data_IF_512121169887
#
_entry.id   IF_512121169887
#
_cell.length_a   1.000
_cell.length_b   1.000
_cell.length_c   1.000
_cell.angle_alpha   90.00
_cell.angle_beta   90.00
_cell.angle_gamma   90.00
#
_symmetry.space_group_name_H-M   'P 1'
#
loop_
_entity.id
_entity.type
_entity.pdbx_description
1 polymer ?
#
# COMPACT_ATOMS: atom_id res chain seq x y z
N UNK A 1 -34.55 36.48 30.57
CA UNK A 1 -32.91 36.50 30.28
C UNK A 1 -33.53 35.03 29.57
N UNK A 2 -32.55 35.34 27.95
CA UNK A 2 -33.10 34.38 27.02
C UNK A 2 -31.58 33.65 26.85
N UNK A 3 -31.53 32.32 27.45
CA UNK A 3 -30.31 31.78 26.58
C UNK A 3 -30.27 31.12 25.86
N UNK A 4 -29.70 32.20 24.78
CA UNK A 4 -29.37 31.49 23.63
C UNK A 4 -28.27 29.77 23.42
N UNK A 5 -29.17 28.91 23.24
CA UNK A 5 -28.61 27.96 22.80
C UNK A 5 -27.81 27.83 21.42
N UNK A 6 -26.25 28.11 21.76
CA UNK A 6 -25.54 27.60 20.69
C UNK A 6 -25.54 26.31 20.75
N UNK A 7 -26.23 25.99 19.18
CA UNK A 7 -26.51 24.55 18.34
C UNK A 7 -25.07 24.49 17.95
N UNK A 8 -23.99 23.49 18.44
CA UNK A 8 -22.66 23.42 18.12
C UNK A 8 -22.92 22.41 16.97
N UNK A 9 -22.29 23.03 15.72
CA UNK A 9 -22.32 22.17 14.70
C UNK A 9 -21.36 21.68 14.59
N UNK A 10 -21.25 19.92 14.51
CA UNK A 10 -20.43 19.31 14.44
C UNK A 10 -19.42 19.23 13.12
N UNK A 11 -18.44 19.92 13.55
CA UNK A 11 -17.60 19.54 12.23
C UNK A 11 -16.97 18.08 11.63
N UNK A 12 -17.57 17.58 10.63
CA UNK A 12 -16.70 16.59 10.43
C UNK A 12 -15.19 16.39 10.23
N UNK A 13 -14.80 15.55 11.04
CA UNK A 13 -13.43 15.29 11.18
C UNK A 13 -12.78 13.83 10.34
N UNK A 14 -12.17 14.89 9.84
CA UNK A 14 -10.96 13.81 8.75
C UNK A 14 -9.92 12.66 9.63
N UNK A 15 -10.31 11.76 10.05
CA UNK A 15 -9.29 10.81 10.00
C UNK A 15 -7.80 10.08 9.25
N UNK A 16 -6.84 10.15 8.94
CA UNK A 16 -5.71 10.23 8.42
C UNK A 16 -5.79 8.38 7.94
N UNK A 17 -5.59 7.79 7.08
CA UNK A 17 -5.83 6.65 6.84
C UNK A 17 -4.68 5.98 7.15
N UNK A 18 -4.11 5.11 7.83
CA UNK A 18 -3.00 4.47 8.09
C UNK A 18 -2.37 3.93 6.64
N UNK A 19 -0.66 3.94 6.43
CA UNK A 19 -0.68 4.19 4.99
C UNK A 19 -0.22 2.84 4.62
N UNK A 20 -0.60 1.73 5.61
CA UNK A 20 -0.50 0.22 5.23
C UNK A 20 -1.63 0.01 4.69
N UNK A 21 -3.04 0.60 5.19
CA UNK A 21 -4.51 0.58 4.82
C UNK A 21 -4.41 0.93 3.32
N UNK A 22 -4.18 2.70 3.10
CA UNK A 22 -3.89 2.77 1.88
C UNK A 22 -3.06 2.12 0.88
N UNK A 23 -2.11 1.77 0.89
CA UNK A 23 -0.97 0.40 0.22
C UNK A 23 -2.16 -0.33 -0.60
N UNK A 24 -2.81 -1.48 0.61
CA UNK A 24 -3.69 -2.39 0.56
C UNK A 24 -4.50 -1.83 -0.29
N UNK A 25 -5.15 -1.01 -0.19
CA UNK A 25 -6.38 -0.56 -0.59
C UNK A 25 -6.04 -0.30 -2.55
N UNK A 26 -4.66 0.91 -2.81
CA UNK A 26 -4.36 1.03 -4.01
C UNK A 26 -3.84 -0.35 -5.15
N UNK A 27 -3.46 -1.55 -4.28
CA UNK A 27 -2.83 -2.61 -4.97
C UNK A 27 -4.34 -3.67 -5.33
N UNK A 28 -5.05 -3.41 -4.36
CA UNK A 28 -6.87 -4.04 -4.41
C UNK A 28 -7.68 -2.85 -5.66
N UNK A 29 -7.39 -1.77 -6.08
CA UNK A 29 -7.89 -1.01 -6.56
C UNK A 29 -7.28 -1.57 -8.12
N UNK A 30 -5.25 -1.50 -8.04
CA UNK A 30 -5.35 -1.70 -9.04
C UNK A 30 -5.37 -3.58 -10.13
N UNK A 31 -5.72 -4.30 -8.76
CA UNK A 31 -6.39 -5.43 -9.59
C UNK A 31 -7.43 -5.72 -9.86
N UNK A 32 -8.53 -4.59 -9.48
CA UNK A 32 -9.58 -4.77 -10.28
C UNK A 32 -9.65 -4.08 -11.76
N UNK A 33 -8.64 -3.11 -11.95
CA UNK A 33 -8.51 -2.45 -13.15
C UNK A 33 -8.19 -3.40 -14.19
N UNK A 34 -6.88 -4.37 -13.75
CA UNK A 34 -6.61 -5.36 -14.15
C UNK A 34 -7.37 -5.66 -14.81
N UNK A 35 -8.15 -6.73 -13.62
CA UNK A 35 -8.85 -7.54 -14.39
C UNK A 35 -10.08 -7.38 -14.71
N UNK A 36 -10.90 -6.16 -15.11
CA UNK A 36 -11.63 -5.56 -16.32
C UNK A 36 -11.12 -5.29 -17.60
N UNK A 37 -9.94 -4.93 -17.70
CA UNK A 37 -9.28 -5.11 -18.37
C UNK A 37 -9.21 -6.33 -19.42
N UNK A 38 -9.14 -6.96 -18.86
CA UNK A 38 -9.06 -8.38 -19.16
C UNK A 38 -10.15 -9.36 -19.23
N UNK A 39 -11.21 -8.72 -18.78
CA UNK A 39 -12.47 -9.18 -19.14
C UNK A 39 -13.09 -8.84 -20.18
N UNK A 40 -13.21 -7.59 -20.36
CA UNK A 40 -13.16 -6.50 -21.63
C UNK A 40 -12.75 -7.01 -23.05
N UNK A 41 -11.49 -7.49 -23.02
CA UNK A 41 -10.55 -8.61 -23.91
C UNK A 41 -11.37 -9.58 -24.38
N UNK A 42 -12.09 -10.57 -23.55
CA UNK A 42 -13.30 -11.38 -24.05
C UNK A 42 -13.68 -11.21 -25.09
N UNK A 43 -14.65 -9.91 -25.31
CA UNK A 43 -15.22 -9.39 -26.17
C UNK A 43 -14.88 -9.02 -27.91
N UNK A 44 -13.01 -8.94 -27.91
CA UNK A 44 -12.87 -8.93 -29.00
C UNK A 44 -12.41 -10.11 -29.96
N UNK A 45 -12.83 -9.73 -30.83
CA UNK A 45 -12.69 -11.13 -31.73
C UNK A 45 -11.31 -11.52 -32.31
N UNK A 46 -10.23 -10.66 -32.22
CA UNK A 46 -8.88 -11.13 -32.48
C UNK A 46 -8.31 -12.31 -31.10
N UNK A 47 -9.07 -11.43 -29.98
CA UNK A 47 -8.40 -11.94 -28.84
C UNK A 47 -9.18 -13.45 -28.74
N UNK A 48 -10.18 -14.48 -29.26
CA UNK A 48 -11.25 -15.23 -28.99
C UNK A 48 -10.51 -15.80 -30.01
N UNK A 49 -10.05 -15.38 -31.05
CA UNK A 49 -9.45 -16.36 -32.47
C UNK A 49 -8.28 -16.91 -32.04
N UNK A 50 -7.67 -15.87 -31.67
CA UNK A 50 -6.37 -16.41 -31.09
C UNK A 50 -6.05 -17.63 -30.20
N UNK A 51 -6.85 -17.28 -28.80
CA UNK A 51 -7.27 -18.62 -28.00
C UNK A 51 -7.96 -19.61 -28.51
N UNK A 52 -8.68 -19.43 -29.26
CA UNK A 52 -9.09 -20.73 -30.28
C UNK A 52 -7.91 -21.69 -30.89
N UNK A 53 -6.90 -20.90 -31.44
CA UNK A 53 -5.99 -21.58 -32.53
C UNK A 53 -4.96 -21.49 -31.40
N UNK A 54 -4.83 -21.21 -29.90
CA UNK A 54 -3.79 -21.53 -28.89
C UNK A 54 -2.68 -20.56 -28.76
N UNK A 55 -3.21 -19.01 -29.49
CA UNK A 55 -2.06 -18.11 -29.42
C UNK A 55 -2.44 -17.22 -29.14
N UNK A 56 -1.62 -16.15 -28.28
CA UNK A 56 -2.10 -15.01 -27.76
C UNK A 56 -2.44 -14.33 -28.89
N UNK A 57 -2.98 -12.92 -28.89
CA UNK A 57 -3.15 -11.99 -29.98
C UNK A 57 -2.19 -11.26 -29.63
N UNK A 58 -1.81 -10.50 -31.06
CA UNK A 58 0.02 -9.62 -31.17
C UNK A 58 0.41 -10.34 -31.55
N UNK A 59 1.73 -10.56 -29.51
CA UNK A 59 2.46 -11.01 -30.08
C UNK A 59 2.89 -12.39 -30.26
N UNK A 60 1.56 -13.47 -30.26
CA UNK A 60 1.46 -14.85 -30.91
C UNK A 60 2.42 -15.71 -30.03
N UNK A 61 2.17 -15.42 -28.98
CA UNK A 61 2.86 -16.82 -27.80
C UNK A 61 2.08 -17.68 -27.91
N UNK A 62 2.27 -19.51 -27.61
CA UNK A 62 1.97 -19.99 -27.67
C UNK A 62 0.69 -20.12 -26.33
N UNK A 63 0.09 -20.71 -26.12
CA UNK A 63 -0.90 -20.77 -24.88
C UNK A 63 -0.96 -22.26 -24.36
N UNK A 64 0.22 -22.58 -23.91
CA UNK A 64 0.81 -24.12 -23.05
C UNK A 64 0.47 -23.73 -21.53
N UNK A 65 0.86 -24.92 -21.19
CA UNK A 65 0.76 -24.97 -19.86
C UNK A 65 1.95 -24.01 -18.90
N UNK A 66 3.13 -23.70 -19.24
CA UNK A 66 3.97 -23.00 -19.11
C UNK A 66 3.54 -21.58 -18.99
N UNK A 67 2.95 -20.71 -20.36
CA UNK A 67 2.04 -19.83 -20.23
C UNK A 67 1.02 -19.65 -19.43
N UNK A 68 0.44 -20.41 -19.32
CA UNK A 68 -0.91 -20.31 -18.07
C UNK A 68 0.15 -20.51 -16.59
N UNK A 69 1.33 -20.69 -16.17
CA UNK A 69 1.75 -21.20 -14.63
C UNK A 69 2.37 -19.77 -14.26
N UNK A 70 3.22 -19.12 -15.76
CA UNK A 70 3.73 -18.11 -15.73
C UNK A 70 2.90 -16.61 -15.42
N UNK A 71 1.74 -16.61 -16.45
CA UNK A 71 0.68 -15.60 -16.08
C UNK A 71 0.23 -15.85 -14.91
N UNK A 72 -0.26 -16.87 -14.20
CA UNK A 72 -0.85 -17.30 -12.50
C UNK A 72 0.38 -16.43 -11.83
N UNK A 73 1.71 -16.82 -11.93
CA UNK A 73 2.65 -16.67 -10.80
C UNK A 73 2.87 -14.58 -11.07
N UNK A 74 2.59 -13.84 -12.20
CA UNK A 74 2.59 -12.66 -12.51
C UNK A 74 1.18 -11.75 -11.76
N UNK A 75 0.01 -12.76 -11.80
CA UNK A 75 -1.30 -12.34 -11.08
C UNK A 75 -0.82 -11.96 -9.49
N UNK A 76 -0.73 -13.85 -8.88
CA UNK A 76 -0.44 -13.71 -7.66
C UNK A 76 0.99 -12.38 -6.89
N UNK A 77 2.15 -12.18 -7.51
CA UNK A 77 2.74 -11.55 -7.04
C UNK A 77 1.38 -10.22 -6.60
N UNK A 78 1.10 -9.66 -7.08
CA UNK A 78 0.49 -7.84 -6.44
C UNK A 78 -0.86 -8.66 -5.58
N UNK A 79 -1.50 -9.40 -5.76
CA UNK A 79 -2.17 -10.56 -4.97
C UNK A 79 -1.61 -10.36 -3.94
N UNK A 80 -0.17 -10.94 -3.43
CA UNK A 80 0.11 -11.39 -2.30
C UNK A 80 0.67 -9.80 -2.03
N UNK A 81 1.17 -8.54 -2.69
CA UNK A 81 1.34 -7.34 -2.18
C UNK A 81 0.18 -6.84 -1.53
N UNK A 82 -1.27 -7.18 -1.77
CA UNK A 82 -1.91 -6.57 -0.16
C UNK A 82 -1.60 -7.50 1.06
N UNK A 83 -1.41 -8.43 0.87
CA UNK A 83 -1.44 -9.01 2.31
C UNK A 83 0.02 -8.32 2.85
N UNK A 84 1.33 -8.43 1.91
CA UNK A 84 2.39 -7.72 2.19
C UNK A 84 2.46 -6.53 3.05
N UNK A 85 1.79 -5.68 2.21
CA UNK A 85 1.46 -4.16 2.69
C UNK A 85 0.63 -4.00 3.92
N UNK A 86 0.21 -4.83 4.25
CA UNK A 86 -0.91 -4.55 5.64
C UNK A 86 -0.21 -5.27 6.82
N UNK A 87 1.50 -6.59 6.85
CA UNK A 87 1.18 -7.37 7.54
C UNK A 87 2.89 -7.16 7.93
N UNK A 88 3.67 -6.81 6.82
CA UNK A 88 4.82 -6.55 7.40
C UNK A 88 5.50 -5.14 7.21
N UNK A 89 7.02 -5.51 8.27
CA UNK A 89 7.58 -4.21 9.13
C UNK A 89 7.90 -3.13 7.92
N UNK A 90 7.79 -1.90 8.62
CA UNK A 90 7.89 -1.00 7.72
C UNK A 90 8.95 -0.80 6.97
N UNK A 91 10.17 -0.99 6.74
CA UNK A 91 11.31 -1.07 6.54
C UNK A 91 11.16 -1.99 4.68
N UNK A 92 10.72 -2.98 4.96
CA UNK A 92 10.59 -4.33 4.59
C UNK A 92 9.04 -3.64 3.56
N UNK A 93 8.09 -3.39 4.12
CA UNK A 93 7.06 -2.74 3.28
C UNK A 93 7.10 -1.80 2.04
N UNK A 94 8.07 -0.57 3.03
CA UNK A 94 8.44 0.38 2.25
C UNK A 94 8.83 -0.54 0.73
N UNK A 95 10.39 -0.98 0.95
CA UNK A 95 11.03 -1.17 -0.13
C UNK A 95 10.41 -2.20 -1.02
N UNK A 96 9.60 -3.55 -1.03
CA UNK A 96 8.68 -4.30 -1.43
C UNK A 96 7.77 -3.31 -2.25
N UNK A 97 6.79 -2.60 -1.84
CA UNK A 97 5.77 -1.86 -2.42
C UNK A 97 6.90 -0.95 -3.58
N UNK A 98 7.71 -0.25 -3.37
CA UNK A 98 8.47 0.63 -4.37
C UNK A 98 9.06 -0.19 -5.65
N UNK A 99 9.90 -1.57 -5.42
CA UNK A 99 10.16 -2.09 -6.08
C UNK A 99 9.38 -2.52 -7.31
N UNK A 100 8.21 -3.58 -6.69
CA UNK A 100 7.04 -4.32 -6.79
C UNK A 100 6.43 -3.19 -8.34
N UNK A 101 6.19 -2.34 -7.70
CA UNK A 101 5.22 -0.99 -8.25
C UNK A 101 5.86 -0.78 -9.19
N UNK A 102 6.81 -0.41 -9.40
CA UNK A 102 7.73 0.47 -10.35
C UNK A 102 7.96 -1.15 -11.60
N UNK A 103 8.16 -2.19 -11.53
CA UNK A 103 8.75 -3.35 -12.07
C UNK A 103 7.01 -3.56 -12.78
N UNK A 104 5.73 -3.80 -12.01
CA UNK A 104 4.62 -3.69 -12.99
C UNK A 104 4.86 -2.56 -13.62
N UNK A 105 4.60 -1.42 -13.41
CA UNK A 105 4.61 -0.03 -14.36
C UNK A 105 5.07 -0.18 -15.40
N UNK A 106 6.53 -0.95 -15.26
CA UNK A 106 7.49 -1.24 -16.37
C UNK A 106 6.76 -1.97 -17.16
N UNK A 107 6.25 -3.03 -16.86
CA UNK A 107 5.48 -4.09 -17.63
C UNK A 107 4.06 -4.11 -18.11
N UNK A 108 3.66 -3.14 -17.72
CA UNK A 108 2.40 -2.49 -18.58
C UNK A 108 2.62 -1.42 -19.02
N UNK A 109 3.21 -0.65 -19.14
CA UNK A 109 3.98 0.53 -20.79
C UNK A 109 4.16 -0.55 -21.33
N UNK A 110 5.08 -1.61 -21.17
CA UNK A 110 5.54 -2.65 -22.38
C UNK A 110 4.48 -3.15 -22.74
N UNK A 111 3.26 -3.50 -22.22
CA UNK A 111 2.28 -4.32 -22.99
C UNK A 111 1.05 -3.37 -24.19
N UNK A 112 1.64 -2.22 -23.22
CA UNK A 112 0.45 -0.99 -24.12
C UNK A 112 1.34 -0.63 -25.74
N UNK A 113 2.68 -1.17 -26.05
CA UNK A 113 3.42 -0.66 -27.13
C UNK A 113 2.85 -1.87 -28.60
N UNK A 114 2.16 -1.11 -29.26
CA UNK A 114 1.64 -1.71 -30.28
C UNK A 114 0.03 -1.55 -30.72
N UNK A 115 -0.27 -1.90 -29.18
CA UNK A 115 -1.92 -1.33 -28.65
C UNK A 115 -2.54 -0.58 -29.19
N UNK A 116 -3.75 -1.04 -29.96
CA UNK A 116 -4.86 0.30 -30.73
C UNK A 116 -5.92 0.44 -30.49
N UNK A 117 -6.45 -0.83 -29.62
CA UNK A 117 -7.50 -0.40 -28.41
C UNK A 117 -7.87 0.95 -27.38
N UNK A 118 -8.73 1.47 -27.45
CA UNK A 118 -8.15 2.92 -26.81
C UNK A 118 -8.78 2.62 -25.11
N UNK A 119 -9.78 1.42 -24.96
CA UNK A 119 -10.32 0.74 -23.45
C UNK A 119 -9.24 0.38 -22.75
N UNK A 120 -8.00 -0.27 -23.92
CA UNK A 120 -6.85 -1.20 -23.03
C UNK A 120 -5.96 0.05 -22.79
N UNK A 121 -6.07 0.96 -23.64
CA UNK A 121 -4.44 2.02 -23.26
C UNK A 121 -5.11 2.83 -22.37
N UNK A 122 -6.66 3.61 -22.02
CA UNK A 122 -7.06 3.71 -20.67
C UNK A 122 -7.29 3.01 -19.72
N UNK A 123 -7.40 1.85 -19.31
CA UNK A 123 -6.78 1.07 -18.59
C UNK A 123 -5.46 0.91 -17.87
N UNK A 124 -4.71 0.94 -18.66
CA UNK A 124 -3.12 0.19 -18.14
C UNK A 124 -2.57 1.95 -17.68
N UNK A 125 -3.27 3.15 -18.36
CA UNK A 125 -2.65 4.48 -18.10
C UNK A 125 -3.41 4.77 -16.32
N UNK A 126 -4.74 4.11 -16.20
CA UNK A 126 -5.06 4.08 -14.62
C UNK A 126 -4.34 2.92 -13.66
N UNK A 127 -3.80 1.74 -14.08
CA UNK A 127 -2.91 1.24 -13.51
C UNK A 127 -1.12 1.79 -13.44
N UNK A 128 -0.88 2.24 -14.72
CA UNK A 128 0.44 3.37 -14.09
C UNK A 128 0.35 4.03 -13.11
N UNK A 129 -0.74 4.77 -13.30
CA UNK A 129 -1.17 6.17 -12.03
C UNK A 129 -1.42 5.60 -10.63
N UNK A 130 -1.81 4.11 -10.56
CA UNK A 130 -1.99 3.66 -9.23
C UNK A 130 -0.64 2.82 -8.48
N UNK A 131 0.12 2.41 -9.95
CA UNK A 131 1.17 1.83 -9.65
C UNK A 131 2.07 2.51 -8.88
N UNK A 132 2.45 4.13 -9.62
CA UNK A 132 3.23 5.21 -9.59
C UNK A 132 2.76 5.85 -8.01
N UNK A 133 1.70 5.99 -7.73
CA UNK A 133 0.92 6.25 -6.72
C UNK A 133 1.49 5.07 -5.28
N UNK A 134 0.92 4.17 -5.61
CA UNK A 134 1.73 3.20 -4.47
C UNK A 134 3.13 3.23 -3.95
N UNK A 135 4.34 3.47 -5.50
CA UNK A 135 5.38 4.02 -5.34
C UNK A 135 5.73 5.18 -4.56
N UNK A 136 5.01 6.04 -4.77
CA UNK A 136 4.72 7.63 -4.12
C UNK A 136 4.37 7.19 -2.56
N UNK A 137 3.29 6.71 -2.44
CA UNK A 137 2.85 6.61 -0.78
C UNK A 137 3.97 5.93 0.14
N UNK A 138 4.56 4.58 -0.80
CA UNK A 138 5.82 4.19 0.10
C UNK A 138 6.98 4.94 0.16
N UNK A 139 7.06 5.51 -0.95
CA UNK A 139 8.51 6.47 -0.38
C UNK A 139 8.23 7.36 -0.10
N UNK A 140 7.19 7.84 0.66
CA UNK A 140 6.69 9.26 1.28
C UNK A 140 6.76 8.72 3.42
N UNK A 141 6.91 6.97 3.53
CA UNK A 141 6.60 6.68 4.36
C UNK A 141 6.94 7.67 5.90
N UNK A 142 5.77 7.80 6.60
CA UNK A 142 6.51 8.53 8.08
C UNK A 142 7.52 7.82 8.83
N UNK A 143 8.59 8.66 8.80
CA UNK A 143 9.40 8.41 9.70
C UNK A 143 9.57 8.81 11.65
N UNK A 144 9.28 7.46 12.29
CA UNK A 144 9.30 8.35 13.66
C UNK A 144 10.28 8.94 13.78
N UNK A 145 10.65 10.22 14.65
CA UNK A 145 11.50 10.95 15.08
C UNK A 145 12.37 9.66 15.93
N UNK A 146 13.92 9.41 15.72
CA UNK A 146 14.28 8.87 16.55
C UNK A 146 14.63 9.15 18.07
N UNK A 147 13.72 7.84 18.94
CA UNK A 147 13.25 8.35 20.20
C UNK A 147 14.89 8.37 21.08
N UNK A 148 15.39 9.81 21.19
CA UNK A 148 17.02 10.37 21.86
C UNK A 148 17.19 9.11 22.77
N UNK A 149 17.96 7.66 23.07
CA UNK A 149 18.13 7.00 23.93
C UNK A 149 19.09 7.33 25.12
N UNK A 150 19.10 8.90 24.52
CA UNK A 150 20.01 9.44 25.65
C UNK A 150 19.54 10.42 27.01
N UNK A 151 18.18 10.33 26.46
CA UNK A 151 16.79 10.69 27.72
C UNK A 151 16.83 9.78 28.61
N UNK A 152 17.07 8.65 28.50
CA UNK A 152 16.69 7.71 29.72
C UNK A 152 18.22 7.12 30.60
N UNK A 153 19.14 7.94 29.69
CA UNK A 153 20.30 7.46 30.68
C UNK A 153 21.42 8.67 31.91
N UNK A 154 19.81 9.83 31.66
CA UNK A 154 20.64 11.06 32.39
C UNK A 154 19.82 11.28 33.80
N UNK A 155 18.96 10.36 33.79
CA UNK A 155 18.32 10.94 35.89
C UNK A 155 19.31 10.56 36.56
N UNK A 156 20.28 11.18 36.87
CA UNK A 156 20.75 10.80 38.60
C UNK A 156 19.63 10.26 39.67
N UNK A 157 19.44 8.96 39.85
CA UNK A 157 18.85 9.02 41.24
C UNK A 157 18.96 9.64 42.15
N UNK A 158 18.93 10.55 42.59
CA UNK A 158 18.24 11.27 43.88
C UNK A 158 17.71 10.81 44.65
N UNK A 159 18.20 10.12 45.66
CA UNK A 159 18.11 9.19 46.70
C UNK A 159 17.99 10.01 47.75
N UNK A 160 16.67 11.00 48.01
CA UNK A 160 16.32 11.18 49.55
C UNK A 160 16.69 10.31 50.52
N UNK A 161 17.50 10.25 51.02
CA UNK A 161 17.60 9.83 52.40
C UNK A 161 17.80 10.92 53.64
N UNK A 162 16.30 10.76 53.68
CA UNK A 162 15.47 11.60 54.64
C UNK A 162 16.05 11.26 55.93
N UNK A 163 16.70 11.13 57.11
CA UNK A 163 16.77 10.25 58.15
C UNK A 163 16.12 10.52 59.03
N UNK A 164 15.50 9.91 59.35
CA UNK A 164 14.32 10.28 60.74
C UNK A 164 14.81 10.24 61.68
N UNK A 165 14.91 11.70 62.46
CA UNK A 165 15.54 11.66 63.78
C UNK A 165 14.39 11.81 64.67
N UNK A 166 13.76 11.17 65.08
CA UNK A 166 13.05 11.12 66.03
C UNK A 166 13.85 11.92 67.45
N UNK A 167 12.67 13.07 68.04
CA UNK A 167 13.46 13.65 69.43
C UNK A 167 12.88 13.06 70.56
N UNK A 168 14.07 12.00 71.32
CA UNK A 168 13.24 11.81 72.72
C UNK A 168 13.14 12.91 73.27
N UNK A 169 11.80 12.68 74.24
CA UNK A 169 10.73 13.79 75.39
C UNK A 169 11.58 13.08 76.54
N UNK A 170 12.34 13.78 77.43
CA UNK A 170 12.23 13.04 79.07
C UNK A 170 11.11 13.31 79.73
N UNK A 171 10.51 12.21 79.89
CA UNK A 171 9.76 12.36 81.39
C UNK A 171 10.08 12.33 82.86
N UNK A 172 9.74 13.75 83.15
CA UNK A 172 9.50 13.90 84.83
C UNK A 172 8.02 13.80 85.32
#
# INVERSE_FOLDING_TARGET
>A
MKTMNRVRTAHLRDTKVDVKVLLGGLWISMLFVFAYVDIFGFWRADVINGALVGKVSGPGFEINQAFLVLTTIYILIPILMVIVSLVAPAGMNRTTNIVVSLVYAASVVVSVIGETWIYYILGSVVEVMLLLAIARVAWTWPRSPAHDKNAAAGEPTTQTRDAATTPVVPTN
#
